data_IF_624528937706
#
_entry.id   IF_624528937706
#
_cell.length_a   1.000
_cell.length_b   1.000
_cell.length_c   1.000
_cell.angle_alpha   90.00
_cell.angle_beta   90.00
_cell.angle_gamma   90.00
#
_symmetry.space_group_name_H-M   'P 1'
#
loop_
_entity.id
_entity.type
_entity.pdbx_description
1 polymer ?
#
# COMPACT_ATOMS: atom_id res chain seq x y z
N UNK A 1 -22.65 8.64 -7.76
CA UNK A 1 -23.42 7.56 -8.13
C UNK A 1 -23.46 6.69 -8.96
N UNK A 2 -21.98 6.80 -9.81
CA UNK A 2 -22.35 5.81 -11.36
C UNK A 2 -20.80 4.63 -11.01
N UNK A 3 -20.20 5.17 -9.72
CA UNK A 3 -18.36 3.98 -9.66
C UNK A 3 -18.87 3.04 -8.79
N UNK A 4 -19.91 2.93 -7.87
CA UNK A 4 -20.29 2.06 -6.78
C UNK A 4 -20.62 0.93 -7.14
N UNK A 5 -21.37 0.74 -8.53
CA UNK A 5 -22.30 -0.25 -8.75
C UNK A 5 -21.31 -1.71 -9.40
N UNK A 6 -20.96 -1.19 -10.67
CA UNK A 6 -19.50 -1.82 -10.99
C UNK A 6 -18.44 -2.31 -10.15
N UNK A 7 -17.90 -1.59 -8.97
CA UNK A 7 -17.02 -1.99 -8.13
C UNK A 7 -17.69 -3.02 -6.88
N UNK A 8 -19.00 -3.04 -7.20
CA UNK A 8 -19.61 -3.90 -5.96
C UNK A 8 -19.81 -5.06 -6.94
N UNK A 9 -19.99 -5.41 -8.24
CA UNK A 9 -20.27 -6.25 -8.85
C UNK A 9 -19.00 -7.07 -8.83
N UNK A 10 -17.75 -6.57 -9.10
CA UNK A 10 -16.32 -7.48 -9.15
C UNK A 10 -16.34 -7.66 -7.76
N UNK A 11 -16.34 -7.41 -7.01
CA UNK A 11 -16.34 -7.98 -5.73
C UNK A 11 -17.32 -9.05 -5.49
N UNK A 12 -18.28 -8.91 -5.66
CA UNK A 12 -19.78 -10.04 -5.42
C UNK A 12 -19.36 -11.27 -6.14
N UNK A 13 -18.62 -11.01 -7.61
CA UNK A 13 -18.41 -11.57 -8.74
C UNK A 13 -17.16 -12.50 -8.13
N UNK A 14 -16.03 -12.33 -7.56
CA UNK A 14 -14.64 -12.60 -7.25
C UNK A 14 -15.34 -13.41 -5.25
N UNK A 15 -16.45 -13.17 -4.84
CA UNK A 15 -16.93 -13.66 -3.81
C UNK A 15 -17.75 -14.78 -4.26
N UNK A 16 -18.59 -14.84 -5.10
CA UNK A 16 -19.56 -15.81 -6.15
C UNK A 16 -18.19 -16.94 -6.58
N UNK A 17 -17.10 -16.71 -7.09
CA UNK A 17 -16.02 -17.67 -7.67
C UNK A 17 -15.46 -18.03 -6.46
N UNK A 18 -15.32 -17.83 -5.59
CA UNK A 18 -14.86 -18.41 -4.18
C UNK A 18 -15.81 -18.85 -3.53
N UNK A 19 -17.27 -18.92 -3.88
CA UNK A 19 -18.04 -19.56 -2.98
C UNK A 19 -19.00 -20.48 -3.80
N UNK A 20 -18.91 -20.67 -5.34
CA UNK A 20 -19.51 -21.07 -6.05
C UNK A 20 -18.88 -22.14 -6.75
N UNK A 21 -17.49 -22.37 -6.37
CA UNK A 21 -16.69 -23.44 -7.13
C UNK A 21 -17.03 -24.86 -6.24
N UNK A 22 -16.99 -26.07 -7.19
CA UNK A 22 -17.26 -27.04 -6.42
C UNK A 22 -16.79 -27.57 -5.56
N UNK A 23 -17.16 -28.34 -3.99
CA UNK A 23 -16.38 -28.79 -3.59
C UNK A 23 -15.05 -29.69 -3.66
N UNK A 24 -15.47 -30.33 -4.82
CA UNK A 24 -13.95 -31.15 -5.27
C UNK A 24 -13.22 -30.58 -5.15
N UNK A 25 -12.81 -29.15 -5.86
CA UNK A 25 -11.40 -28.32 -6.28
C UNK A 25 -11.01 -27.80 -5.10
N UNK A 26 -11.59 -27.81 -3.54
CA UNK A 26 -11.00 -27.30 -2.27
C UNK A 26 -10.52 -28.87 -1.73
N UNK A 27 -9.01 -28.44 -1.08
CA UNK A 27 -8.45 -29.38 -0.46
C UNK A 27 -8.87 -29.23 0.91
N UNK A 28 -9.16 -30.51 2.00
CA UNK A 28 -9.53 -30.49 3.04
C UNK A 28 -8.43 -30.15 4.22
N UNK A 29 -7.34 -29.72 3.91
CA UNK A 29 -6.48 -29.97 4.56
C UNK A 29 -6.34 -28.52 5.66
N UNK A 30 -6.38 -28.99 6.89
CA UNK A 30 -6.20 -27.92 7.89
C UNK A 30 -5.64 -26.44 7.49
N UNK A 31 -6.16 -25.76 7.11
CA UNK A 31 -5.53 -24.25 7.02
C UNK A 31 -4.09 -24.00 7.83
N UNK A 32 -3.28 -23.59 7.51
CA UNK A 32 -2.32 -22.89 8.66
C UNK A 32 -2.72 -22.07 9.22
N UNK A 33 -2.30 -22.17 10.66
CA UNK A 33 -3.19 -20.89 11.31
C UNK A 33 -2.72 -19.57 10.89
N UNK A 34 -3.35 -18.30 10.92
CA UNK A 34 -3.29 -16.91 10.62
C UNK A 34 -1.74 -16.58 11.54
N UNK A 35 -0.78 -15.99 10.42
CA UNK A 35 0.47 -15.89 11.27
C UNK A 35 0.04 -14.22 11.85
N UNK A 36 -0.29 -14.68 13.14
CA UNK A 36 -0.23 -12.84 13.69
C UNK A 36 0.79 -12.35 13.74
N UNK A 37 2.14 -13.13 13.98
CA UNK A 37 3.39 -12.59 14.73
C UNK A 37 3.80 -11.32 13.23
N UNK A 38 2.89 -11.82 11.98
CA UNK A 38 3.46 -11.06 10.53
C UNK A 38 2.74 -9.87 10.45
N UNK A 39 1.54 -9.59 11.28
CA UNK A 39 0.60 -8.44 11.18
C UNK A 39 1.18 -7.41 11.87
N UNK A 40 2.36 -7.48 12.93
CA UNK A 40 2.66 -6.07 13.24
C UNK A 40 4.04 -5.36 12.61
N UNK A 41 4.95 -6.47 12.14
CA UNK A 41 5.53 -5.62 10.99
C UNK A 41 5.32 -5.53 9.59
N UNK A 42 4.39 -6.21 9.17
CA UNK A 42 3.19 -5.11 7.75
C UNK A 42 2.48 -3.97 8.41
N UNK A 43 2.08 -4.02 9.95
CA UNK A 43 1.23 -2.94 10.24
C UNK A 43 2.24 -1.50 10.50
N UNK A 44 3.77 -2.04 10.72
CA UNK A 44 4.60 -1.42 11.13
C UNK A 44 4.72 -0.58 9.78
N UNK A 45 5.56 -1.12 8.66
CA UNK A 45 5.53 -1.21 7.40
C UNK A 45 4.59 0.01 6.81
N UNK A 46 3.56 -0.59 6.62
CA UNK A 46 2.32 0.31 6.32
C UNK A 46 2.12 1.66 7.21
N UNK A 47 2.97 2.09 8.70
CA UNK A 47 2.66 2.95 9.15
C UNK A 47 3.54 3.61 8.77
N UNK A 48 4.86 3.36 8.80
CA UNK A 48 5.68 3.89 8.61
C UNK A 48 5.84 5.00 7.09
N UNK A 49 5.23 4.11 6.26
CA UNK A 49 4.80 4.39 4.82
C UNK A 49 3.89 5.76 4.81
N UNK A 50 2.99 5.67 5.20
CA UNK A 50 1.27 6.54 6.04
C UNK A 50 1.85 7.39 6.54
N UNK A 51 2.93 7.29 7.65
CA UNK A 51 3.51 8.93 8.29
C UNK A 51 4.71 9.72 7.39
N UNK A 52 5.84 8.49 6.97
CA UNK A 52 6.41 9.48 5.62
C UNK A 52 6.36 9.59 4.55
N UNK A 53 5.67 9.61 3.69
CA UNK A 53 5.12 9.99 2.20
C UNK A 53 4.46 11.60 2.80
N UNK A 54 3.88 11.84 3.79
CA UNK A 54 2.90 13.05 3.24
C UNK A 54 3.35 13.98 4.14
N UNK A 55 4.94 13.22 5.25
CA UNK A 55 5.82 14.50 5.88
C UNK A 55 6.90 14.85 5.14
N UNK A 56 7.30 13.81 4.04
CA UNK A 56 8.05 14.15 2.56
C UNK A 56 7.75 15.45 1.88
N UNK A 57 6.13 15.01 1.72
CA UNK A 57 4.98 16.02 0.64
C UNK A 57 4.96 17.31 1.22
N UNK A 58 4.75 16.90 2.46
CA UNK A 58 4.32 18.30 3.50
C UNK A 58 5.96 19.48 3.35
N UNK A 59 7.08 18.96 3.52
CA UNK A 59 8.47 19.62 3.68
C UNK A 59 8.41 19.53 2.38
N UNK A 60 8.76 19.40 0.94
CA UNK A 60 9.24 19.35 -0.32
C UNK A 60 8.13 20.40 -1.04
N UNK A 61 6.47 20.47 -0.53
CA UNK A 61 5.26 20.32 -1.26
C UNK A 61 5.37 20.00 -2.61
N UNK A 62 4.52 20.91 -3.47
CA UNK A 62 3.94 20.06 -4.95
C UNK A 62 5.39 20.42 -5.94
N UNK A 63 5.91 21.35 -5.70
CA UNK A 63 7.06 21.15 -6.85
C UNK A 63 7.83 19.90 -6.51
N UNK A 64 7.56 19.31 -5.75
CA UNK A 64 8.40 17.74 -5.96
C UNK A 64 8.08 17.27 -6.85
N UNK A 65 6.53 16.90 -7.12
CA UNK A 65 5.76 16.62 -8.47
C UNK A 65 6.59 16.85 -10.09
N UNK A 66 7.65 17.83 -9.60
CA UNK A 66 8.06 18.01 -11.11
C UNK A 66 9.59 17.61 -10.92
N UNK A 67 10.12 17.58 -9.74
CA UNK A 67 11.76 17.24 -9.47
C UNK A 67 12.57 15.90 -10.16
N UNK A 68 13.02 16.07 -11.49
CA UNK A 68 14.11 14.72 -11.84
C UNK A 68 14.60 14.01 -11.52
N UNK A 69 14.57 13.84 -9.75
CA UNK A 69 15.42 13.06 -8.71
C UNK A 69 14.29 11.99 -8.26
N UNK A 70 12.96 12.78 -8.12
CA UNK A 70 12.14 11.68 -7.88
C UNK A 70 11.59 11.03 -8.89
N UNK A 71 11.25 11.40 -10.05
CA UNK A 71 11.07 10.99 -11.45
C UNK A 71 12.27 9.76 -11.16
N UNK A 72 13.53 9.76 -11.07
CA UNK A 72 14.42 8.86 -11.75
C UNK A 72 14.54 7.95 -10.58
N UNK A 73 14.14 8.09 -9.06
CA UNK A 73 13.58 7.15 -8.05
C UNK A 73 12.33 6.03 -8.82
N UNK A 74 11.28 7.00 -9.22
CA UNK A 74 10.29 5.85 -9.99
C UNK A 74 10.28 5.23 -11.03
N UNK A 75 11.57 5.83 -12.04
CA UNK A 75 12.31 5.25 -13.53
C UNK A 75 11.47 3.77 -13.33
N UNK A 76 13.00 3.24 -12.28
CA UNK A 76 12.89 1.62 -11.79
C UNK A 76 11.50 1.14 -11.30
N UNK A 77 11.40 0.27 -12.27
CA UNK A 77 10.27 -0.70 -11.63
C UNK A 77 10.02 -0.59 -9.93
N UNK A 78 8.80 -0.54 -9.01
CA UNK A 78 9.46 -0.52 -8.08
C UNK A 78 10.06 -1.77 -7.10
N UNK A 79 9.65 -3.30 -7.60
CA UNK A 79 10.47 -4.14 -7.53
C UNK A 79 11.74 -4.20 -7.58
N UNK A 80 12.16 -3.70 -8.92
CA UNK A 80 14.00 -3.53 -8.60
C UNK A 80 14.28 -2.56 -8.26
N UNK A 81 14.03 -1.68 -7.41
CA UNK A 81 14.05 -0.72 -6.44
C UNK A 81 14.68 -2.44 -4.80
N UNK A 82 13.98 -2.60 -4.78
CA UNK A 82 13.37 -3.85 -3.42
C UNK A 82 14.72 -4.77 -4.22
N UNK A 83 14.69 -5.13 -5.69
CA UNK A 83 15.97 -5.84 -5.74
C UNK A 83 17.45 -5.54 -5.57
N UNK A 84 17.30 -4.43 -6.40
CA UNK A 84 18.85 -3.84 -6.34
C UNK A 84 19.33 -3.46 -4.77
N UNK A 85 18.35 -2.91 -3.76
CA UNK A 85 18.43 -3.27 -2.50
C UNK A 85 19.29 -4.40 -1.71
N UNK A 86 18.72 -5.13 -2.56
CA UNK A 86 18.62 -6.59 -1.65
C UNK A 86 20.18 -7.02 -1.75
N UNK A 87 20.50 -6.64 -4.00
CA UNK A 87 21.83 -6.89 -4.25
C UNK A 87 22.93 -6.73 -3.71
N UNK A 88 22.50 -5.45 -3.15
CA UNK A 88 23.55 -4.75 -1.95
C UNK A 88 23.77 -4.88 -1.06
N UNK A 89 22.83 -5.98 -0.49
CA UNK A 89 23.02 -6.21 0.86
C UNK A 89 24.14 -7.26 1.16
N UNK A 90 24.79 -6.36 2.58
CA UNK A 90 26.59 -7.19 2.76
C UNK A 90 26.35 -8.66 3.26
N UNK A 91 27.02 -9.57 2.43
CA UNK A 91 26.77 -11.08 2.10
C UNK A 91 27.40 -11.33 4.41
N UNK A 92 28.02 -10.15 5.09
CA UNK A 92 28.28 -10.40 6.32
C UNK A 92 27.41 -10.11 7.00
N UNK A 93 26.12 -9.23 6.72
CA UNK A 93 24.81 -9.29 7.39
C UNK A 93 23.66 -10.06 7.43
N UNK A 94 24.17 -11.33 7.09
CA UNK A 94 23.32 -12.53 7.14
C UNK A 94 22.16 -12.34 6.10
N UNK A 95 21.36 -13.00 6.38
CA UNK A 95 20.06 -13.03 5.20
C UNK A 95 18.98 -11.81 5.63
N UNK A 96 18.22 -10.63 4.50
CA UNK A 96 17.59 -9.33 5.30
C UNK A 96 16.64 -9.72 6.10
N UNK A 97 16.59 -9.58 7.25
CA UNK A 97 15.75 -9.63 8.51
C UNK A 97 14.55 -8.73 8.44
N UNK A 98 13.95 -8.17 9.57
CA UNK A 98 12.56 -7.53 9.20
C UNK A 98 13.08 -6.23 9.10
N UNK A 99 14.40 -5.73 9.58
CA UNK A 99 14.55 -4.36 8.90
C UNK A 99 15.17 -4.16 7.40
N UNK A 100 15.77 -5.32 6.75
CA UNK A 100 16.01 -5.37 5.25
C UNK A 100 15.00 -4.99 5.11
N UNK A 101 14.44 -6.12 4.71
CA UNK A 101 12.57 -6.39 3.90
C UNK A 101 11.70 -4.23 4.52
N UNK A 102 11.50 -4.36 5.48
CA UNK A 102 10.86 -2.20 5.91
C UNK A 102 11.86 -1.53 4.98
N UNK A 103 13.20 -1.19 4.82
CA UNK A 103 13.75 -0.74 4.24
C UNK A 103 13.31 -1.07 2.29
N UNK A 104 13.53 -2.14 1.94
CA UNK A 104 13.01 -2.77 0.44
C UNK A 104 11.84 -2.21 0.53
N UNK A 105 11.05 -2.27 1.31
CA UNK A 105 9.36 -1.64 1.23
C UNK A 105 9.31 -0.47 1.47
N UNK A 106 10.24 0.20 1.80
CA UNK A 106 10.19 1.91 1.99
C UNK A 106 10.66 2.18 0.23
N UNK A 107 12.07 1.97 0.55
CA UNK A 107 12.60 2.42 -1.16
C UNK A 107 12.25 2.14 -2.36
N UNK A 108 11.13 1.11 -2.09
CA UNK A 108 10.31 0.54 -3.39
C UNK A 108 9.19 1.86 -3.34
N UNK A 109 8.59 1.54 -2.29
CA UNK A 109 7.11 2.45 -2.15
C UNK A 109 7.05 3.91 -2.20
N UNK A 110 8.10 4.27 -1.29
CA UNK A 110 7.98 5.78 -0.82
C UNK A 110 8.13 7.02 -2.20
N UNK A 111 9.10 6.55 -2.62
CA UNK A 111 9.02 7.89 -3.98
C UNK A 111 7.74 8.32 -5.11
N UNK A 112 7.14 6.74 -4.87
CA UNK A 112 6.15 6.84 -6.11
C UNK A 112 4.67 7.79 -5.18
N UNK A 113 4.88 7.17 -3.32
CA UNK A 113 3.40 7.67 -2.82
C UNK A 113 3.79 9.15 -2.35
N UNK A 114 5.40 9.84 -2.61
CA UNK A 114 5.46 11.29 -2.19
C UNK A 114 5.81 12.11 -4.02
N UNK A 115 5.17 11.62 -4.84
CA UNK A 115 5.21 12.58 -5.69
C UNK A 115 3.83 12.22 -6.03
N UNK A 116 2.63 11.33 -5.47
CA UNK A 116 1.56 11.00 -5.92
C UNK A 116 0.68 12.32 -5.30
N UNK A 117 1.04 12.37 -3.57
CA UNK A 117 0.65 13.18 -2.76
C UNK A 117 1.25 14.78 -3.06
N UNK A 118 2.43 14.83 -3.50
CA UNK A 118 2.88 16.22 -3.99
C UNK A 118 2.37 16.78 -4.99
N UNK A 119 2.37 15.90 -6.25
CA UNK A 119 0.79 16.30 -7.38
C UNK A 119 -0.33 16.30 -6.95
N UNK A 120 -1.13 15.88 -6.00
CA UNK A 120 -2.54 15.94 -5.58
C UNK A 120 -2.40 17.42 -4.92
N UNK A 121 -1.20 17.65 -4.41
CA UNK A 121 -1.21 19.65 -3.62
C UNK A 121 -1.63 20.61 -4.87
N UNK A 122 -2.93 21.53 -4.30
CA UNK A 122 -2.59 22.80 -4.86
C UNK A 122 -1.17 23.40 -5.67
N UNK A 123 -1.67 24.01 -6.68
CA UNK A 123 -0.22 25.09 -7.05
C UNK A 123 0.27 26.21 -5.80
N UNK A 124 1.59 26.47 -5.25
CA UNK A 124 1.57 27.59 -3.69
C UNK A 124 1.58 29.09 -4.45
N UNK A 125 1.88 28.94 -5.85
CA UNK A 125 2.13 30.28 -6.40
C UNK A 125 0.60 30.85 -7.10
N UNK A 126 0.59 32.37 -7.17
CA UNK A 126 1.14 33.27 -6.03
C UNK A 126 0.74 33.43 -4.96
N UNK A 127 -0.55 32.34 -4.71
CA UNK A 127 -0.89 32.22 -2.88
C UNK A 127 -0.80 30.73 -3.16
N UNK A 128 -0.41 30.01 -1.37
CA UNK A 128 -0.11 30.77 -0.45
C UNK A 128 1.33 31.65 -0.44
N UNK A 129 1.93 31.17 -1.11
CA UNK A 129 3.36 31.75 -0.86
C UNK A 129 3.77 33.91 -0.84
N UNK A 130 2.87 34.18 -1.32
CA UNK A 130 2.29 35.91 -1.01
C UNK A 130 2.16 36.22 0.31
N UNK A 131 1.72 35.28 1.35
CA UNK A 131 0.89 35.22 2.78
C UNK A 131 1.82 34.67 3.17
N UNK A 132 3.62 34.07 3.14
CA UNK A 132 4.36 33.63 4.01
C UNK A 132 4.61 32.12 4.01
N UNK A 133 5.55 32.08 4.66
CA UNK A 133 5.51 30.20 5.01
C UNK A 133 5.02 29.76 5.69
N UNK A 134 4.14 30.72 7.34
CA UNK A 134 2.87 30.03 8.22
C UNK A 134 1.85 29.57 7.48
N UNK A 135 1.34 30.59 6.45
CA UNK A 135 0.42 29.96 5.11
C UNK A 135 0.35 29.13 4.77
N UNK A 136 1.75 28.92 3.69
CA UNK A 136 1.99 27.81 2.90
C UNK A 136 1.84 26.49 4.05
N UNK A 137 2.67 26.21 5.24
CA UNK A 137 2.56 25.18 6.08
C UNK A 137 1.32 24.44 6.72
N UNK A 138 0.69 26.08 6.49
CA UNK A 138 -0.48 25.75 6.68
C UNK A 138 -1.55 25.06 6.19
N UNK A 139 -1.55 25.28 4.95
CA UNK A 139 -2.40 25.13 3.73
C UNK A 139 -2.45 23.91 3.21
N UNK A 140 -0.69 23.09 3.30
CA UNK A 140 -0.16 21.89 2.86
C UNK A 140 -0.86 20.73 3.58
N UNK A 141 -0.79 21.21 5.17
CA UNK A 141 -1.00 20.56 6.17
C UNK A 141 -2.54 20.55 6.30
N UNK A 142 -3.44 21.15 6.14
CA UNK A 142 -4.63 20.91 5.93
C UNK A 142 -5.16 19.83 4.33
N UNK A 143 -4.20 20.34 3.46
CA UNK A 143 -4.82 19.84 2.20
C UNK A 143 -4.05 18.30 2.67
N UNK A 144 -3.35 17.82 2.98
CA UNK A 144 -2.26 16.55 3.41
C UNK A 144 -3.84 15.46 4.08
N UNK A 145 -3.94 16.45 5.53
CA UNK A 145 -4.72 15.64 6.38
C UNK A 145 -6.09 15.34 5.52
N UNK A 146 -6.46 16.17 5.08
CA UNK A 146 -7.90 15.73 4.20
C UNK A 146 -7.37 15.10 3.03
N UNK A 147 -6.74 14.78 2.53
CA UNK A 147 -6.33 13.84 1.72
C UNK A 147 -5.54 12.36 2.00
N UNK A 148 -5.50 12.52 3.83
CA UNK A 148 -5.09 11.40 3.91
C UNK A 148 -6.03 10.06 4.21
N UNK A 149 -7.28 10.24 4.62
CA UNK A 149 -8.10 9.15 4.56
C UNK A 149 -8.48 8.82 3.41
N UNK A 150 -8.43 9.28 2.50
CA UNK A 150 -8.68 8.70 0.51
C UNK A 150 -7.43 8.52 0.27
N UNK A 151 -5.88 8.42 0.65
CA UNK A 151 -4.89 8.13 -0.04
C UNK A 151 -4.84 6.89 0.64
N UNK A 152 -4.72 6.84 2.32
CA UNK A 152 -4.99 5.66 2.83
C UNK A 152 -5.87 4.55 2.65
N UNK A 153 -6.98 5.20 2.10
CA UNK A 153 -7.71 3.66 1.59
C UNK A 153 -7.70 3.52 0.53
N UNK A 154 -7.24 4.22 -0.44
CA UNK A 154 -6.65 3.60 -2.33
C UNK A 154 -5.63 3.22 -2.38
N UNK A 155 -4.66 3.19 -1.46
CA UNK A 155 -3.19 2.59 -1.44
C UNK A 155 -2.96 1.70 -0.51
N UNK A 156 -3.99 1.36 0.57
CA UNK A 156 -3.34 0.15 1.31
C UNK A 156 -3.57 -1.43 0.33
N UNK A 157 -4.38 -1.42 -0.32
CA UNK A 157 -4.76 -2.53 -1.16
C UNK A 157 -3.17 -2.93 -1.75
N UNK A 158 -2.59 -2.01 -2.26
CA UNK A 158 -1.65 -1.49 -3.27
C UNK A 158 -0.13 -1.71 -2.28
N UNK A 159 -0.07 -1.30 -0.59
CA UNK A 159 0.71 -1.61 -0.32
C UNK A 159 0.91 -2.97 0.62
N UNK A 160 -0.42 -3.57 0.84
CA UNK A 160 -0.62 -4.72 1.36
C UNK A 160 0.51 -5.60 0.51
N UNK A 161 -0.36 -5.74 -1.14
CA UNK A 161 0.97 -6.54 -2.15
C UNK A 161 1.72 -6.39 -2.45
N UNK A 162 2.30 -5.26 -2.56
CA UNK A 162 3.77 -5.44 -2.23
C UNK A 162 4.74 -5.61 -1.31
N UNK A 163 4.14 -5.61 0.28
CA UNK A 163 4.63 -6.41 1.16
C UNK A 163 4.40 -8.06 1.23
N UNK A 164 3.27 -8.75 0.30
CA UNK A 164 3.18 -10.27 -0.19
C UNK A 164 4.63 -10.36 -1.00
N UNK A 165 4.54 -9.44 -2.19
CA UNK A 165 5.87 -9.99 -3.29
C UNK A 165 6.82 -9.77 -2.69
N UNK A 166 7.16 -8.64 -1.86
CA UNK A 166 8.57 -8.44 -0.94
C UNK A 166 8.89 -9.68 -0.25
N UNK A 167 8.38 -10.03 0.76
CA UNK A 167 8.20 -11.15 1.24
C UNK A 167 8.58 -12.59 0.37
N UNK A 168 8.31 -12.71 -0.82
CA UNK A 168 8.53 -14.21 -1.87
C UNK A 168 9.83 -13.61 -2.09
N UNK A 169 9.91 -12.60 -2.75
CA UNK A 169 11.64 -12.14 -3.04
C UNK A 169 12.16 -12.72 -2.35
N UNK A 170 12.58 -12.21 -0.60
CA UNK A 170 13.16 -12.15 0.60
C UNK A 170 12.93 -13.55 1.27
N UNK A 171 12.39 -14.67 0.85
CA UNK A 171 12.20 -15.81 1.64
C UNK A 171 11.83 -15.04 3.08
N UNK A 172 11.15 -14.12 3.33
CA UNK A 172 10.61 -13.53 5.01
C UNK A 172 9.43 -13.69 5.05
N UNK A 173 9.61 -14.98 6.00
CA UNK A 173 7.90 -15.38 6.02
C UNK A 173 7.04 -14.72 6.78
N UNK A 174 5.80 -14.21 6.31
CA UNK A 174 5.06 -13.50 6.42
C UNK A 174 3.77 -13.15 6.14
N UNK A 175 2.75 -12.48 5.87
CA UNK A 175 0.95 -12.60 5.65
C UNK A 175 0.93 -12.82 4.05
N UNK A 176 1.93 -13.01 3.22
CA UNK A 176 2.44 -13.30 1.47
C UNK A 176 2.43 -14.73 1.75
N UNK A 177 3.43 -14.68 2.54
CA UNK A 177 3.28 -16.51 2.82
C UNK A 177 2.08 -17.61 3.20
N UNK A 178 1.57 -16.41 3.57
CA UNK A 178 0.17 -17.49 4.71
C UNK A 178 -0.48 -17.31 3.15
N UNK A 179 -1.05 -16.34 2.40
CA UNK A 179 -1.63 -16.14 1.29
C UNK A 179 -1.79 -17.45 0.33
N UNK A 180 -0.45 -17.25 -0.40
CA UNK A 180 0.33 -18.68 -0.87
C UNK A 180 -0.11 -19.74 -0.14
N UNK A 181 0.09 -20.33 1.26
CA UNK A 181 0.16 -21.36 1.53
C UNK A 181 -1.51 -21.94 1.61
N UNK A 182 -2.50 -20.95 1.64
CA UNK A 182 -3.78 -21.00 1.97
C UNK A 182 -4.40 -21.35 0.14
N UNK A 183 -3.84 -20.21 -0.83
CA UNK A 183 -3.85 -20.69 -2.40
C UNK A 183 -3.82 -21.94 -3.22
N UNK A 184 -2.48 -22.55 -2.22
CA UNK A 184 -1.65 -24.48 -2.39
C UNK A 184 -2.74 -24.88 -1.60
N UNK A 185 -3.15 -24.65 -0.67
CA UNK A 185 -4.23 -25.59 0.38
C UNK A 185 -5.35 -25.53 -0.52
N UNK A 186 -5.94 -24.06 -1.12
CA UNK A 186 -7.28 -24.07 -1.70
C UNK A 186 -7.86 -23.83 -0.56
N UNK A 187 -7.54 -23.15 0.44
CA UNK A 187 -8.59 -22.76 1.61
C UNK A 187 -9.76 -21.68 1.47
N UNK A 188 -10.88 -22.43 1.34
CA UNK A 188 -11.91 -22.12 0.72
C UNK A 188 -12.42 -20.78 1.67
N UNK A 189 -12.23 -20.27 3.10
CA UNK A 189 -13.18 -20.08 4.03
C UNK A 189 -11.80 -18.72 4.06
N UNK A 190 -9.88 -19.37 3.68
CA UNK A 190 -9.23 -17.97 4.13
C UNK A 190 -9.26 -17.13 2.97
N UNK A 191 -9.79 -17.72 1.83
CA UNK A 191 -9.60 -16.92 0.22
C UNK A 191 -10.70 -16.36 0.48
N UNK A 192 -12.11 -16.41 0.37
CA UNK A 192 -13.08 -15.76 1.23
C UNK A 192 -13.07 -14.23 1.65
N UNK A 193 -12.08 -14.89 3.38
CA UNK A 193 -12.32 -13.52 4.18
C UNK A 193 -11.47 -12.52 3.79
N UNK A 194 -10.28 -12.63 2.78
CA UNK A 194 -9.43 -11.80 2.17
C UNK A 194 -10.26 -11.12 0.94
N UNK A 195 -11.15 -11.46 0.16
CA UNK A 195 -11.72 -10.70 -0.91
C UNK A 195 -12.86 -10.36 -0.12
N UNK A 196 -13.44 -10.40 0.89
CA UNK A 196 -14.14 -9.63 1.45
C UNK A 196 -13.44 -8.11 2.13
N UNK A 197 -12.61 -8.70 2.84
CA UNK A 197 -12.09 -8.09 3.64
C UNK A 197 -11.24 -6.33 2.77
N UNK A 198 -10.81 -7.01 1.58
CA UNK A 198 -10.71 -6.10 -0.04
C UNK A 198 -11.56 -5.46 -0.14
N UNK A 199 -12.84 -6.01 -0.39
CA UNK A 199 -14.11 -5.61 -0.89
C UNK A 199 -14.61 -4.59 0.14
N UNK A 200 -14.55 -4.70 1.62
CA UNK A 200 -14.81 -3.24 2.65
C UNK A 200 -13.98 -2.37 2.43
N UNK A 201 -12.85 -2.54 2.59
CA UNK A 201 -11.55 -1.77 2.61
C UNK A 201 -12.18 -0.69 1.02
N UNK A 202 -12.58 -1.31 0.42
CA UNK A 202 -12.87 -0.75 -1.12
C UNK A 202 -13.89 0.09 -0.55
N UNK A 203 -15.49 -0.31 0.27
CA UNK A 203 -16.68 0.36 0.30
C UNK A 203 -16.17 1.50 1.14
N UNK A 204 -15.41 1.48 1.81
CA UNK A 204 -14.79 2.42 2.87
C UNK A 204 -14.23 3.82 2.11
N UNK A 205 -13.21 2.86 1.12
CA UNK A 205 -12.72 4.16 0.57
C UNK A 205 -14.00 4.72 -0.35
N UNK A 206 -14.93 4.52 -0.88
CA UNK A 206 -16.15 5.08 -1.18
C UNK A 206 -17.07 5.58 -0.53
N UNK A 207 -17.32 5.76 0.82
CA UNK A 207 -17.80 6.25 1.76
C UNK A 207 -17.25 7.26 2.33
N UNK A 208 -15.95 7.56 2.39
CA UNK A 208 -15.13 8.73 2.62
C UNK A 208 -15.13 9.74 1.58
N UNK A 209 -15.53 9.36 0.16
CA UNK A 209 -15.55 10.31 -0.97
C UNK A 209 -17.03 10.89 -1.07
N UNK A 210 -18.03 10.20 -0.37
CA UNK A 210 -19.42 10.69 -0.16
C UNK A 210 -19.42 11.79 1.21
N UNK A 211 -18.91 11.49 2.03
CA UNK A 211 -19.35 12.35 3.24
C UNK A 211 -18.48 13.58 3.67
N UNK A 212 -17.91 14.34 2.50
CA UNK A 212 -16.83 15.12 2.82
C UNK A 212 -17.09 16.32 1.12
N UNK A 213 -18.01 15.66 0.30
CA UNK A 213 -18.29 16.29 -1.03
C UNK A 213 -19.86 17.12 -0.29
#
# INVERSE_FOLDING_TARGET
>A
MARTAPGLAVWGLGLLLALGLPGSIWRQAAPPGFPMAAVGPALLAVGALALLAPLLAWRGGPGLASRRSLALLEAPPDLLWAGLLLALWPAAWGPPGLWGWLLAFLAASLPGEVRWLAQAMPSEHPFPEAWGRAAVNRVRGLVLLRLWGRWTAARLPVWLTATLVLERILGVPGLGTDWMTRIAVRDRAGLSCWVLALALLWALSQRLEKEMA
#
